data_IF_099225813437
#
_entry.id   IF_099225813437
#
_cell.length_a   1.000
_cell.length_b   1.000
_cell.length_c   1.000
_cell.angle_alpha   90.00
_cell.angle_beta   90.00
_cell.angle_gamma   90.00
#
_symmetry.space_group_name_H-M   'P 1'
#
loop_
_entity.id
_entity.type
_entity.pdbx_description
1 polymer ?
#
# COMPACT_ATOMS: atom_id res chain seq x y z
N UNK A 1 0.37 4.16 -16.87
CA UNK A 1 -0.81 4.03 -16.21
C UNK A 1 0.35 4.59 -14.07
N UNK A 2 -0.72 4.66 -14.16
CA UNK A 2 -0.75 5.40 -12.26
C UNK A 2 -1.15 3.93 -11.64
N UNK A 3 -0.20 3.30 -10.83
CA UNK A 3 -0.66 2.16 -10.35
C UNK A 3 -1.09 2.63 -8.93
N UNK A 4 -2.64 2.32 -8.58
CA UNK A 4 -2.88 2.85 -7.03
C UNK A 4 -2.76 2.12 -6.23
N UNK A 5 -1.89 2.84 -4.92
CA UNK A 5 -0.94 2.33 -3.68
C UNK A 5 -1.91 1.27 -3.23
N UNK A 6 -1.45 -0.12 -2.57
CA UNK A 6 -1.96 -1.29 -2.03
C UNK A 6 -3.01 -1.05 -1.14
N UNK A 7 -2.59 0.21 -0.29
CA UNK A 7 -3.40 0.71 0.79
C UNK A 7 -4.18 1.90 0.70
N UNK A 8 -4.28 2.32 -0.53
CA UNK A 8 -5.33 2.99 -1.21
C UNK A 8 -6.72 2.68 -0.36
N UNK A 9 -7.47 3.35 -0.08
CA UNK A 9 -9.18 3.26 -0.16
C UNK A 9 -9.96 4.21 0.02
N UNK A 10 -11.16 4.50 -0.64
CA UNK A 10 -12.32 5.39 -0.99
C UNK A 10 -12.35 5.91 0.90
N UNK A 11 -11.97 5.24 1.98
CA UNK A 11 -12.31 5.67 2.85
C UNK A 11 -11.01 6.61 3.70
N UNK A 12 -9.91 6.47 2.75
CA UNK A 12 -8.75 7.45 2.74
C UNK A 12 -8.83 8.79 2.12
N UNK A 13 -8.99 8.00 0.81
CA UNK A 13 -9.49 9.67 0.01
C UNK A 13 -10.42 10.55 0.54
N UNK A 14 -11.68 10.35 0.81
CA UNK A 14 -12.41 10.71 1.93
C UNK A 14 -11.68 11.74 2.93
N UNK A 15 -11.22 11.13 3.75
CA UNK A 15 -9.89 11.42 4.82
C UNK A 15 -9.32 13.06 4.24
N UNK A 16 -8.51 12.39 3.48
CA UNK A 16 -7.66 13.51 2.59
C UNK A 16 -8.28 14.57 2.30
N UNK A 17 -9.54 14.56 1.46
CA UNK A 17 -10.25 15.24 0.84
C UNK A 17 -10.98 16.50 2.38
N UNK A 18 -11.19 15.52 3.35
CA UNK A 18 -11.57 16.54 4.57
C UNK A 18 -10.57 17.38 5.10
N UNK A 19 -9.01 16.58 5.17
CA UNK A 19 -7.56 17.08 5.58
C UNK A 19 -7.44 18.16 4.35
N UNK A 20 -7.56 18.29 3.06
CA UNK A 20 -7.45 18.80 2.39
C UNK A 20 -8.53 20.73 2.66
N UNK A 21 -10.03 20.29 2.62
CA UNK A 21 -10.70 21.54 2.61
C UNK A 21 -10.44 22.22 3.86
N UNK A 22 -9.95 21.65 5.40
CA UNK A 22 -9.28 21.98 6.91
C UNK A 22 -8.91 22.64 6.55
N UNK A 23 -7.25 22.47 5.61
CA UNK A 23 -6.27 22.88 5.37
C UNK A 23 -6.41 24.21 4.83
N UNK A 24 -7.48 24.12 3.53
CA UNK A 24 -7.66 25.21 2.57
C UNK A 24 -9.08 26.49 3.72
N UNK A 25 -9.63 25.89 4.51
CA UNK A 25 -10.15 26.96 5.53
C UNK A 25 -9.10 27.40 6.39
N UNK A 26 -7.89 27.11 7.11
CA UNK A 26 -6.95 27.65 7.90
C UNK A 26 -6.32 28.92 7.50
N UNK A 27 -5.91 28.25 5.68
CA UNK A 27 -5.42 29.25 5.12
C UNK A 27 -6.51 30.32 4.70
N UNK A 28 -7.49 30.56 4.43
CA UNK A 28 -8.33 31.82 3.99
C UNK A 28 -8.27 32.03 5.04
N UNK A 29 -8.78 31.56 6.54
CA UNK A 29 -8.79 32.75 7.96
C UNK A 29 -7.68 33.11 8.25
N UNK A 30 -6.68 32.51 7.85
CA UNK A 30 -5.48 33.33 8.00
C UNK A 30 -5.33 34.64 6.96
N UNK A 31 -6.18 34.94 5.78
CA UNK A 31 -5.75 35.47 4.91
C UNK A 31 -6.79 36.95 5.22
N UNK A 32 -7.92 37.05 6.30
CA UNK A 32 -8.67 37.88 6.44
C UNK A 32 -8.35 38.90 7.34
N UNK A 33 -8.93 40.12 6.38
CA UNK A 33 -8.52 41.22 7.57
C UNK A 33 -9.42 41.71 8.85
N UNK A 34 -8.40 41.78 9.67
CA UNK A 34 -8.54 42.30 11.07
C UNK A 34 -8.74 40.74 11.84
N UNK A 35 -8.01 39.68 11.30
CA UNK A 35 -8.17 37.89 12.21
C UNK A 35 -7.23 38.64 13.22
N UNK A 36 -7.23 38.06 14.54
CA UNK A 36 -7.03 37.77 15.54
C UNK A 36 -6.60 36.24 15.56
N UNK A 37 -5.44 36.35 16.81
CA UNK A 37 -4.94 34.72 16.81
C UNK A 37 -6.01 33.77 17.53
N UNK A 38 -7.20 34.18 18.51
CA UNK A 38 -8.36 33.44 18.70
C UNK A 38 -9.07 32.97 17.85
N UNK A 39 -9.56 34.10 16.24
CA UNK A 39 -10.06 33.47 15.28
C UNK A 39 -9.71 32.40 14.16
N UNK A 40 -8.06 32.17 14.46
CA UNK A 40 -6.97 30.71 14.18
C UNK A 40 -7.22 29.53 15.34
N UNK A 41 -7.86 29.75 16.17
CA UNK A 41 -7.76 28.66 17.45
C UNK A 41 -8.16 27.54 16.90
N UNK A 42 -9.67 27.48 16.42
CA UNK A 42 -10.75 26.23 15.74
C UNK A 42 -9.78 26.28 14.41
N UNK A 43 -9.55 26.73 13.30
CA UNK A 43 -9.19 26.52 11.59
C UNK A 43 -7.66 25.33 12.32
N UNK A 44 -6.63 25.79 13.20
CA UNK A 44 -5.91 25.22 13.45
C UNK A 44 -6.14 24.09 13.92
N UNK A 45 -6.61 24.09 15.11
CA UNK A 45 -7.40 22.34 15.81
C UNK A 45 -7.91 21.64 14.44
N UNK A 46 -8.96 21.72 13.82
CA UNK A 46 -9.42 21.34 12.78
C UNK A 46 -8.58 20.47 11.93
N UNK A 47 -7.59 21.20 11.70
CA UNK A 47 -6.49 20.86 10.82
C UNK A 47 -5.35 19.73 10.89
N UNK A 48 -5.11 20.37 12.48
CA UNK A 48 -4.34 19.12 13.29
C UNK A 48 -4.83 17.85 13.52
N UNK A 49 -6.51 18.23 13.84
CA UNK A 49 -7.11 16.70 13.97
C UNK A 49 -7.33 15.83 12.70
N UNK A 50 -7.56 16.66 11.83
CA UNK A 50 -7.49 16.24 10.46
C UNK A 50 -6.49 15.36 9.71
N UNK A 51 -5.37 16.16 9.62
CA UNK A 51 -3.90 15.51 9.67
C UNK A 51 -3.78 14.21 10.53
N UNK A 52 -4.19 14.08 11.83
CA UNK A 52 -3.58 13.09 12.79
C UNK A 52 -4.68 12.02 12.23
N UNK A 53 -5.62 12.06 12.10
CA UNK A 53 -6.83 11.12 11.57
C UNK A 53 -6.35 10.25 10.48
N UNK A 54 -5.73 11.10 9.48
CA UNK A 54 -5.70 11.20 8.21
C UNK A 54 -4.05 10.23 8.31
N UNK A 55 -3.30 10.39 8.98
CA UNK A 55 -2.19 9.23 9.48
C UNK A 55 -2.56 8.08 10.08
N UNK A 56 -3.26 8.31 11.12
CA UNK A 56 -3.66 7.00 11.86
C UNK A 56 -4.34 5.85 10.91
N UNK A 57 -5.41 6.33 9.78
CA UNK A 57 -5.96 5.77 8.89
C UNK A 57 -4.55 5.58 7.85
N UNK A 58 -4.39 5.90 7.32
CA UNK A 58 -3.01 5.36 6.44
C UNK A 58 -2.04 4.51 7.03
N UNK A 59 -1.39 4.59 8.15
CA UNK A 59 -0.83 3.41 8.96
C UNK A 59 -1.98 2.30 9.38
N UNK A 60 -3.40 2.29 10.10
CA UNK A 60 -3.56 0.78 10.18
C UNK A 60 -4.23 0.24 8.72
N UNK A 61 -4.57 1.07 7.43
CA UNK A 61 -4.66 0.51 6.50
C UNK A 61 -3.15 -0.36 5.93
N UNK A 62 -1.86 0.28 6.00
CA UNK A 62 -0.90 -0.36 5.75
C UNK A 62 -0.61 -1.83 7.02
N UNK A 63 -0.55 -1.34 7.94
CA UNK A 63 -0.69 -2.45 8.69
C UNK A 63 -1.65 -3.90 8.60
N UNK A 64 -3.09 -3.11 8.18
CA UNK A 64 -4.21 -4.79 7.66
C UNK A 64 -3.58 -5.54 6.29
N UNK A 65 -3.20 -4.22 5.40
CA UNK A 65 -2.20 -4.94 4.22
C UNK A 65 -1.16 -5.81 4.56
N UNK A 66 -0.61 -5.77 5.59
CA UNK A 66 0.86 -6.01 6.21
C UNK A 66 -0.02 -7.67 6.77
N UNK A 67 -1.06 -7.39 7.81
CA UNK A 67 -1.34 -8.64 8.43
C UNK A 67 -1.90 -9.85 7.41
N UNK A 68 -2.80 -9.21 6.39
CA UNK A 68 -3.37 -10.12 5.39
C UNK A 68 -2.19 -10.99 4.28
N UNK A 69 -0.93 -9.89 4.18
CA UNK A 69 -0.60 -10.62 3.23
C UNK A 69 0.47 -11.23 3.80
N UNK A 70 1.01 -11.50 5.51
CA UNK A 70 1.56 -12.73 6.59
C UNK A 70 0.42 -14.12 6.29
N UNK A 71 -0.81 -13.30 6.36
CA UNK A 71 -1.86 -14.60 6.05
C UNK A 71 -1.86 -15.52 4.91
N UNK A 72 -2.09 -14.55 4.07
CA UNK A 72 -1.91 -15.06 2.61
C UNK A 72 -0.35 -15.65 2.29
N UNK A 73 0.65 -15.75 2.85
CA UNK A 73 1.97 -16.37 2.79
C UNK A 73 1.97 -17.68 3.45
N UNK A 74 1.10 -17.97 4.88
CA UNK A 74 1.17 -19.26 5.18
C UNK A 74 -0.14 -20.21 4.77
N UNK A 75 -0.70 -19.62 3.91
CA UNK A 75 -2.14 -20.68 2.92
C UNK A 75 -1.17 -20.65 1.48
N UNK A 76 -0.89 -19.58 0.95
CA UNK A 76 -0.19 -19.67 -0.39
C UNK A 76 1.37 -19.14 -0.12
N UNK A 77 2.67 -20.16 -0.47
CA UNK A 77 3.78 -19.78 -0.14
C UNK A 77 4.16 -18.75 -1.56
N UNK A 78 3.61 -19.25 -2.82
CA UNK A 78 3.72 -18.70 -4.24
C UNK A 78 2.91 -17.49 -4.60
N UNK A 79 1.78 -17.15 -3.67
CA UNK A 79 1.27 -16.15 -3.48
C UNK A 79 1.60 -14.46 -3.91
N UNK A 80 1.07 -13.17 -3.35
CA UNK A 80 1.52 -12.00 -4.00
C UNK A 80 2.67 -11.96 -2.69
N UNK A 81 2.57 -12.37 -1.48
CA UNK A 81 4.07 -11.48 -0.62
C UNK A 81 4.95 -12.26 -1.18
N UNK A 82 5.51 -14.19 -2.01
CA UNK A 82 6.33 -14.02 -2.66
C UNK A 82 6.62 -13.18 -3.83
N UNK A 83 5.70 -12.97 -4.84
CA UNK A 83 5.80 -11.89 -5.88
C UNK A 83 6.20 -10.43 -5.64
N UNK A 84 5.84 -9.83 -4.50
CA UNK A 84 6.34 -8.85 -3.85
C UNK A 84 7.81 -8.97 -3.74
N UNK A 85 8.35 -10.06 -2.78
CA UNK A 85 9.45 -10.11 -1.99
C UNK A 85 10.49 -10.67 -3.92
N UNK A 86 10.36 -11.18 -4.41
CA UNK A 86 11.17 -11.76 -5.89
C UNK A 86 10.76 -10.31 -6.56
N UNK A 87 10.06 -9.31 -6.89
CA UNK A 87 10.14 -8.19 -7.64
C UNK A 87 11.16 -7.57 -6.80
N UNK A 88 11.26 -7.34 -5.48
CA UNK A 88 11.81 -6.22 -4.87
C UNK A 88 13.82 -6.89 -4.76
N UNK A 89 13.32 -8.02 -4.46
CA UNK A 89 15.04 -8.55 -4.74
C UNK A 89 15.29 -8.55 -6.01
N UNK A 90 14.96 -8.18 -6.88
CA UNK A 90 14.76 -8.55 -8.42
C UNK A 90 15.42 -9.87 -8.65
N UNK A 91 15.23 -10.80 -8.02
CA UNK A 91 15.31 -12.44 -8.67
C UNK A 91 14.49 -12.64 -9.64
N UNK A 92 14.88 -12.16 -10.36
CA UNK A 92 14.58 -12.65 -11.73
C UNK A 92 15.01 -14.02 -11.63
N UNK A 93 14.43 -15.30 -11.96
CA UNK A 93 14.62 -16.76 -12.17
C UNK A 93 16.37 -16.33 -12.53
N UNK A 94 17.46 -15.94 -11.98
CA UNK A 94 18.90 -16.12 -12.39
C UNK A 94 19.47 -17.72 -12.52
N UNK A 95 18.46 -18.02 -12.57
CA UNK A 95 18.40 -20.07 -13.15
C UNK A 95 17.94 -20.37 -14.01
N UNK A 96 18.25 -20.00 -15.11
CA UNK A 96 17.90 -20.48 -16.70
C UNK A 96 18.51 -21.96 -16.36
N UNK A 97 17.78 -23.03 -15.77
CA UNK A 97 17.87 -24.36 -16.13
C UNK A 97 18.33 -24.59 -18.01
N UNK A 98 19.64 -25.19 -17.53
CA UNK A 98 20.09 -26.06 -19.09
C UNK A 98 18.75 -26.64 -19.91
N UNK A 99 18.96 -26.76 -20.97
CA UNK A 99 17.54 -27.72 -21.96
C UNK A 99 17.52 -28.73 -21.46
N UNK A 100 18.94 -29.34 -21.09
CA UNK A 100 19.28 -30.87 -20.74
C UNK A 100 18.68 -30.92 -19.80
N UNK A 101 19.01 -30.44 -18.54
CA UNK A 101 18.51 -30.24 -17.37
C UNK A 101 17.40 -30.01 -17.23
N UNK A 102 16.61 -29.14 -17.86
CA UNK A 102 15.09 -29.20 -18.06
C UNK A 102 14.58 -30.58 -18.04
N UNK A 103 14.80 -31.24 -19.31
CA UNK A 103 14.30 -32.81 -19.58
C UNK A 103 14.88 -33.33 -18.78
N UNK A 104 15.50 -33.95 -18.19
CA UNK A 104 16.06 -34.27 -17.39
C UNK A 104 14.84 -34.09 -16.20
N UNK A 105 14.36 -33.09 -15.79
CA UNK A 105 13.47 -32.92 -14.45
C UNK A 105 12.18 -33.18 -15.39
N UNK A 106 11.86 -32.84 -16.27
CA UNK A 106 10.50 -33.18 -17.18
C UNK A 106 10.38 -34.98 -16.81
N UNK A 107 11.36 -35.27 -17.56
CA UNK A 107 11.27 -37.02 -17.29
C UNK A 107 11.07 -37.31 -16.09
N UNK A 108 11.47 -37.01 -14.96
CA UNK A 108 11.50 -37.53 -14.02
C UNK A 108 10.37 -37.32 -13.29
N UNK A 109 9.65 -36.07 -13.22
CA UNK A 109 8.36 -35.33 -12.92
C UNK A 109 7.22 -36.21 -13.57
N UNK A 110 7.48 -36.38 -15.08
CA UNK A 110 6.32 -36.79 -15.74
C UNK A 110 6.66 -38.14 -16.52
N UNK A 111 6.90 -39.30 -15.77
CA UNK A 111 7.73 -40.61 -16.17
C UNK A 111 6.35 -40.98 -17.20
N UNK A 112 7.01 -41.47 -18.17
CA UNK A 112 5.92 -41.55 -19.51
C UNK A 112 5.88 -42.84 -19.23
N UNK A 113 4.82 -43.19 -18.63
CA UNK A 113 3.84 -44.37 -18.24
C UNK A 113 2.92 -44.67 -18.91
N UNK A 114 3.62 -45.57 -20.12
CA UNK A 114 2.83 -46.47 -21.08
C UNK A 114 3.02 -47.39 -20.34
N UNK A 115 1.62 -48.09 -19.54
CA UNK A 115 1.13 -49.32 -19.32
C UNK A 115 0.98 -50.22 -20.65
#
# INVERSE_FOLDING_TARGET
MISIPYWWSNAIAKQREECNSARRRLTRSGKRPGINMEGLVEPTETDKLKKKELAKQTRDAKKRHWDSLRQELKEDIWGGAYKIVTKRLNILTQYELNIDRKRHVVKGLFPSTRE
#
